data_IF_725314493810
#
_entry.id   IF_725314493810
#
_cell.length_a   1.000
_cell.length_b   1.000
_cell.length_c   1.000
_cell.angle_alpha   90.00
_cell.angle_beta   90.00
_cell.angle_gamma   90.00
#
_symmetry.space_group_name_H-M   'P 1'
#
loop_
_entity.id
_entity.type
_entity.pdbx_description
1 polymer ?
#
# COMPACT_ATOMS: atom_id res chain seq x y z
N UNK A 1 0.53 -4.14 -8.93
CA UNK A 1 1.99 -5.10 -8.66
C UNK A 1 1.50 -5.41 -6.91
N UNK A 2 1.50 -6.90 -6.79
CA UNK A 2 1.01 -6.82 -5.37
C UNK A 2 2.34 -5.88 -4.45
N UNK A 3 1.41 -6.17 -3.15
CA UNK A 3 2.31 -5.74 -2.30
C UNK A 3 3.70 -6.47 -1.69
N UNK A 4 3.41 -7.91 -1.85
CA UNK A 4 3.80 -9.14 -1.68
C UNK A 4 4.96 -9.36 -2.46
N UNK A 5 4.84 -9.22 -3.59
CA UNK A 5 5.66 -9.20 -4.55
C UNK A 5 6.85 -7.85 -4.22
N UNK A 6 6.00 -6.68 -4.44
CA UNK A 6 6.74 -5.63 -4.33
C UNK A 6 8.18 -5.31 -2.92
N UNK A 7 7.13 -5.62 -1.82
CA UNK A 7 8.57 -6.22 -0.84
C UNK A 7 9.26 -7.16 -0.70
N UNK A 8 9.24 -8.31 -1.47
CA UNK A 8 10.21 -9.31 -1.40
C UNK A 8 11.22 -8.77 -2.56
N UNK A 9 11.53 -7.69 -3.23
CA UNK A 9 12.34 -7.07 -3.81
C UNK A 9 13.47 -5.68 -3.07
N UNK A 10 13.09 -5.47 -1.44
CA UNK A 10 13.47 -4.64 -1.19
C UNK A 10 14.08 -5.58 -0.18
N UNK A 11 15.40 -4.93 0.35
CA UNK A 11 16.01 -4.99 1.73
C UNK A 11 15.41 -5.09 3.11
N UNK A 12 16.36 -5.15 3.99
CA UNK A 12 15.40 -4.91 5.40
C UNK A 12 15.56 -3.22 5.51
N UNK A 13 16.69 -2.59 5.03
CA UNK A 13 16.71 -0.84 5.46
C UNK A 13 15.61 0.07 4.46
N UNK A 14 15.23 -0.87 3.20
CA UNK A 14 14.22 -0.25 2.51
C UNK A 14 12.91 -0.80 3.03
N UNK A 15 12.67 -2.12 3.14
CA UNK A 15 11.31 -2.28 3.77
C UNK A 15 10.97 -0.84 5.36
N UNK A 16 12.10 -0.56 5.96
CA UNK A 16 11.65 -0.20 7.36
C UNK A 16 11.59 1.51 6.84
N UNK A 17 12.29 2.10 5.78
CA UNK A 17 12.12 3.67 5.28
C UNK A 17 10.41 3.36 5.07
N UNK A 18 10.32 2.43 4.22
CA UNK A 18 8.50 2.16 3.17
C UNK A 18 7.52 2.19 4.32
N UNK A 19 7.87 1.33 5.54
CA UNK A 19 6.99 1.53 6.83
C UNK A 19 6.81 2.82 7.29
N UNK A 20 7.67 3.19 7.63
CA UNK A 20 7.78 4.58 8.14
C UNK A 20 7.04 5.98 7.44
N UNK A 21 7.51 5.79 5.97
CA UNK A 21 6.94 6.96 5.09
C UNK A 21 5.20 6.61 4.64
N UNK A 22 4.43 5.60 5.09
CA UNK A 22 3.13 5.03 4.85
C UNK A 22 3.09 4.83 6.69
N UNK A 23 3.68 5.61 7.45
CA UNK A 23 2.69 6.14 8.85
C UNK A 23 2.29 4.97 9.47
N UNK A 24 3.25 3.35 9.10
CA UNK A 24 3.13 2.54 9.60
C UNK A 24 4.24 1.53 10.04
N UNK A 25 4.00 0.39 10.37
CA UNK A 25 5.39 -0.86 10.83
C UNK A 25 5.33 -2.13 10.04
N UNK A 26 6.78 -2.53 9.66
CA UNK A 26 6.83 -3.38 8.56
C UNK A 26 5.89 -4.98 9.00
N UNK A 27 5.71 -4.91 10.26
CA UNK A 27 4.90 -6.13 10.57
C UNK A 27 3.25 -5.84 10.22
N UNK A 28 2.65 -4.61 9.99
CA UNK A 28 2.06 -4.34 9.45
C UNK A 28 1.46 -4.40 7.55
N UNK A 29 2.60 -4.13 7.22
CA UNK A 29 2.98 -4.00 5.64
C UNK A 29 3.04 -5.66 5.56
N UNK A 30 3.72 -6.84 6.24
CA UNK A 30 4.01 -8.06 5.98
C UNK A 30 2.43 -8.71 6.18
N UNK A 31 1.77 -8.55 7.37
CA UNK A 31 0.56 -9.11 7.09
C UNK A 31 -0.58 -8.58 6.04
N UNK A 32 -0.70 -6.92 5.56
CA UNK A 32 -1.73 -6.85 4.64
C UNK A 32 -0.57 -7.52 3.08
N UNK A 33 0.74 -7.83 3.11
CA UNK A 33 0.84 -8.68 2.19
C UNK A 33 0.62 -9.85 1.80
N UNK A 34 0.93 -10.60 2.89
CA UNK A 34 0.58 -12.26 3.24
C UNK A 34 -1.10 -12.10 2.75
N UNK A 35 -1.98 -11.04 3.28
CA UNK A 35 -3.56 -11.51 2.98
C UNK A 35 -4.04 -11.64 3.98
N UNK A 36 -3.18 -11.28 5.54
CA UNK A 36 -3.89 -11.74 6.85
C UNK A 36 -4.80 -10.65 7.32
N UNK A 37 -4.53 -8.92 7.02
CA UNK A 37 -4.99 -8.42 7.01
C UNK A 37 -5.52 -7.07 5.60
N UNK A 38 -6.37 -6.53 5.75
CA UNK A 38 -6.56 -5.45 4.69
C UNK A 38 -6.21 -4.26 5.21
N UNK A 39 -5.19 -3.56 4.50
CA UNK A 39 -4.90 -2.07 4.06
C UNK A 39 -6.18 -1.29 4.55
N UNK A 40 -6.09 -0.58 5.22
CA UNK A 40 -7.34 0.84 5.40
C UNK A 40 -7.16 1.57 4.29
N UNK A 41 -7.82 2.56 4.08
CA UNK A 41 -7.79 3.32 2.97
C UNK A 41 -6.70 4.64 2.68
N UNK A 42 -6.49 4.61 3.72
CA UNK A 42 -4.74 5.58 4.33
C UNK A 42 -3.67 5.02 4.09
N UNK A 43 -3.89 3.51 4.58
CA UNK A 43 -2.46 3.19 3.91
C UNK A 43 -2.80 3.13 2.78
N UNK A 44 -3.66 2.36 2.02
CA UNK A 44 -3.84 2.44 0.51
C UNK A 44 -2.80 3.65 -0.01
N UNK A 45 -3.66 4.54 -0.02
CA UNK A 45 -3.44 5.91 -0.38
C UNK A 45 -1.53 6.28 -0.24
N UNK A 46 -1.05 5.67 1.22
CA UNK A 46 0.44 5.80 1.01
C UNK A 46 1.23 5.29 0.48
N UNK A 47 0.58 3.82 0.67
CA UNK A 47 1.59 2.64 -0.96
C UNK A 47 1.39 3.21 -1.36
N UNK A 48 0.29 3.51 -2.52
CA UNK A 48 0.31 4.11 -3.92
C UNK A 48 0.84 5.20 -4.01
N UNK A 49 0.80 6.15 -3.20
CA UNK A 49 2.47 7.34 -3.20
C UNK A 49 3.58 6.83 -3.31
N UNK A 50 4.03 6.36 -1.95
CA UNK A 50 5.40 5.93 -1.89
C UNK A 50 6.05 4.98 -2.78
N UNK A 51 4.73 4.04 -3.32
CA UNK A 51 5.87 3.24 -4.51
C UNK A 51 5.13 3.69 -5.44
N UNK A 52 5.42 5.21 -5.69
CA UNK A 52 5.08 5.57 -7.58
C UNK A 52 4.24 5.09 -8.20
N UNK A 53 3.09 4.63 -7.37
CA UNK A 53 2.06 3.64 -8.09
C UNK A 53 2.20 2.24 -8.64
N UNK A 54 3.17 1.59 -8.34
CA UNK A 54 3.98 0.09 -8.68
C UNK A 54 2.98 -1.00 -7.55
N UNK A 55 2.39 -0.38 -6.38
CA UNK A 55 1.58 -1.15 -5.61
C UNK A 55 0.46 0.22 -5.30
N UNK A 56 -1.07 -0.16 -6.12
CA UNK A 56 -2.10 0.78 -6.23
C UNK A 56 -3.09 0.57 -5.59
N UNK A 57 -3.73 1.55 -4.92
CA UNK A 57 -5.19 1.78 -4.27
C UNK A 57 -6.10 0.51 -4.51
N UNK A 58 -6.25 0.48 -5.84
CA UNK A 58 -7.27 -0.77 -6.25
C UNK A 58 -6.88 -2.21 -5.89
N UNK A 59 -5.60 -2.24 -5.93
CA UNK A 59 -4.88 -3.43 -5.12
C UNK A 59 -5.25 -3.96 -3.98
N UNK A 60 -4.77 -2.78 -3.20
CA UNK A 60 -4.84 -2.87 -1.41
C UNK A 60 -6.62 -3.05 -1.51
N UNK A 61 -7.00 -2.37 -1.77
CA UNK A 61 -8.76 -2.12 -1.79
C UNK A 61 -9.49 -2.34 -3.13
N UNK A 62 -9.41 -2.89 -3.21
CA UNK A 62 -10.91 -3.56 -4.49
C UNK A 62 -12.22 -3.36 -4.22
N UNK A 63 -12.08 -2.95 -3.07
CA UNK A 63 -14.02 -2.34 -2.54
C UNK A 63 -14.29 -1.41 -2.81
N UNK A 64 -13.45 -0.35 -2.35
CA UNK A 64 -13.13 1.13 -2.77
C UNK A 64 -13.48 1.88 -4.10
N UNK A 65 -14.56 2.46 -4.95
CA UNK A 65 -14.11 3.31 -6.30
C UNK A 65 -13.33 4.08 -6.13
N UNK A 66 -12.53 3.61 -6.51
CA UNK A 66 -11.17 5.17 -6.03
C UNK A 66 -11.49 5.79 -8.22
N UNK A 67 -11.94 5.44 -8.88
CA UNK A 67 -12.41 5.74 -9.80
C UNK A 67 -13.21 7.13 -9.72
N UNK A 68 -14.22 6.75 -8.83
CA UNK A 68 -15.03 7.89 -8.35
C UNK A 68 -14.73 8.96 -7.18
N UNK A 69 -13.69 8.66 -6.65
CA UNK A 69 -13.02 9.49 -5.83
C UNK A 69 -11.88 10.33 -6.61
N UNK A 70 -11.52 9.56 -7.74
CA UNK A 70 -10.53 10.40 -8.66
C UNK A 70 -11.17 11.52 -9.18
N UNK A 71 -12.11 11.31 -9.73
CA UNK A 71 -13.46 11.91 -10.76
C UNK A 71 -13.95 13.00 -9.99
N UNK A 72 -14.55 13.12 -8.81
CA UNK A 72 -14.97 13.85 -7.45
C UNK A 72 -14.41 15.33 -7.68
N UNK A 73 -15.02 15.85 -8.24
CA UNK A 73 -14.49 17.41 -8.52
C UNK A 73 -14.87 18.25 -6.94
N UNK A 74 -13.99 19.40 -6.58
CA UNK A 74 -14.46 19.60 -5.58
C UNK A 74 -15.52 20.44 -5.47
#
# INVERSE_FOLDING_TARGET
>A
MSLHAYIKHLDKASLDRLAQQCDTTVGQLRQVAYGNRRANAGLAINLDRETAGAVTCEELRPDIDWGYLRHAKK
#
